data_IF_246133971939
#
_entry.id   IF_246133971939
#
_cell.length_a   1.000
_cell.length_b   1.000
_cell.length_c   1.000
_cell.angle_alpha   90.00
_cell.angle_beta   90.00
_cell.angle_gamma   90.00
#
_symmetry.space_group_name_H-M   'P 1'
#
loop_
_entity.id
_entity.type
_entity.pdbx_description
1 polymer ?
#
# COMPACT_ATOMS: atom_id res chain seq x y z
N UNK A 1 -8.88 -17.88 0.47
CA UNK A 1 -7.81 -17.46 -0.47
C UNK A 1 -6.22 -17.66 0.84
N UNK A 2 -5.13 -17.86 0.62
CA UNK A 2 -4.50 -18.41 1.83
C UNK A 2 -3.35 -16.85 1.71
N UNK A 3 -3.49 -16.27 2.60
CA UNK A 3 -2.96 -15.40 3.26
C UNK A 3 -1.55 -15.63 3.98
N UNK A 4 -0.61 -15.56 3.81
CA UNK A 4 0.93 -15.64 4.75
C UNK A 4 0.37 -14.74 6.36
N UNK A 5 0.10 -15.76 7.62
CA UNK A 5 -0.05 -15.08 8.44
C UNK A 5 0.73 -13.74 9.03
N UNK A 6 -0.12 -13.02 9.68
CA UNK A 6 1.33 -11.74 10.23
C UNK A 6 0.82 -12.00 11.50
N UNK A 7 2.24 -12.19 12.62
CA UNK A 7 2.30 -12.16 14.05
C UNK A 7 2.86 -10.68 14.16
N UNK A 8 1.96 -9.79 14.55
CA UNK A 8 2.45 -8.70 15.12
C UNK A 8 1.22 -7.78 15.58
N UNK A 9 0.94 -7.02 16.42
CA UNK A 9 -0.14 -5.95 16.90
C UNK A 9 -1.15 -5.39 16.13
N UNK A 10 -2.76 -4.97 16.54
CA UNK A 10 -3.22 -4.94 15.80
C UNK A 10 -3.04 -3.14 15.12
N UNK A 11 -3.28 -2.90 14.29
CA UNK A 11 -2.97 -1.56 13.42
C UNK A 11 -3.72 -0.77 13.95
N UNK A 12 -2.96 1.33 14.38
CA UNK A 12 -3.54 1.85 15.07
C UNK A 12 -3.54 2.71 13.89
N UNK A 13 -5.31 3.28 13.74
CA UNK A 13 -5.27 5.29 12.81
C UNK A 13 -5.34 6.09 13.97
N UNK A 14 -5.15 7.20 12.93
CA UNK A 14 -4.98 8.25 13.43
C UNK A 14 -5.99 8.89 14.23
N UNK A 15 -7.39 8.54 14.43
CA UNK A 15 -8.14 8.37 15.36
C UNK A 15 -8.17 8.03 16.39
N UNK A 16 -7.19 6.62 17.08
CA UNK A 16 -7.22 5.69 17.39
C UNK A 16 -7.85 4.04 17.58
N UNK A 17 -8.84 4.39 16.61
CA UNK A 17 -9.31 3.27 16.28
C UNK A 17 -7.98 1.78 15.85
N UNK A 18 -8.74 0.53 16.25
CA UNK A 18 -7.68 -0.47 15.76
C UNK A 18 -8.16 -1.43 14.89
N UNK A 19 -7.29 -1.85 14.15
CA UNK A 19 -7.65 -2.84 12.83
C UNK A 19 -6.53 -4.23 13.14
N UNK A 20 -7.44 -5.06 13.61
CA UNK A 20 -6.40 -6.77 13.37
C UNK A 20 -6.37 -6.78 11.86
N UNK A 21 -4.96 -6.99 11.41
CA UNK A 21 -4.37 -7.73 10.12
C UNK A 21 -4.88 -9.05 9.57
N UNK A 22 -5.31 -9.24 8.98
CA UNK A 22 -5.91 -10.85 8.20
C UNK A 22 -4.63 -11.69 7.97
N UNK A 23 -3.66 -10.55 7.42
CA UNK A 23 -2.15 -11.43 7.11
C UNK A 23 -1.55 -10.72 5.88
N UNK A 24 -0.29 -11.18 5.05
CA UNK A 24 0.46 -10.86 4.14
C UNK A 24 -0.42 -11.01 2.53
N UNK A 25 0.06 -10.44 1.68
CA UNK A 25 -0.18 -11.12 0.37
C UNK A 25 1.08 -10.69 -0.68
N UNK A 26 1.45 -10.88 -1.16
CA UNK A 26 3.07 -10.62 -2.03
C UNK A 26 2.10 -10.05 -3.49
N UNK A 27 2.05 -9.30 -4.13
CA UNK A 27 1.53 -8.60 -5.48
C UNK A 27 2.62 -7.73 -6.53
N UNK A 28 2.43 -8.41 -7.88
CA UNK A 28 3.02 -7.22 -8.25
C UNK A 28 2.08 -6.27 -9.56
N UNK A 29 2.70 -5.05 -8.29
CA UNK A 29 1.83 -3.85 -8.77
C UNK A 29 2.49 -3.02 -10.10
N UNK A 30 1.89 -2.54 -10.97
CA UNK A 30 2.21 -1.70 -12.48
C UNK A 30 1.88 -0.61 -12.08
N UNK A 31 3.16 0.91 -12.45
CA UNK A 31 2.34 1.69 -11.90
C UNK A 31 2.87 2.29 -13.78
N UNK A 32 2.42 3.44 -13.47
CA UNK A 32 2.68 4.56 -14.89
C UNK A 32 1.68 3.90 -15.97
N UNK A 33 1.64 4.35 -16.98
CA UNK A 33 0.45 4.23 -18.62
C UNK A 33 1.91 4.09 -19.76
N UNK A 34 1.35 3.27 -20.17
CA UNK A 34 1.86 3.00 -22.03
C UNK A 34 3.28 2.37 -21.75
N UNK A 35 4.25 3.23 -22.37
CA UNK A 35 5.92 2.68 -22.01
C UNK A 35 6.37 2.90 -21.02
N UNK A 36 5.62 3.69 -19.97
CA UNK A 36 6.05 4.42 -19.03
C UNK A 36 6.19 3.23 -17.57
N UNK A 37 5.13 1.88 -18.04
CA UNK A 37 5.36 1.22 -16.98
C UNK A 37 6.28 0.84 -16.29
N UNK A 38 6.60 0.50 -15.11
CA UNK A 38 6.64 0.00 -13.91
C UNK A 38 6.55 -1.34 -13.16
N UNK A 39 6.44 -2.27 -13.25
CA UNK A 39 6.09 -3.29 -12.35
C UNK A 39 6.91 -3.56 -11.08
N UNK A 40 6.87 -3.28 -9.93
CA UNK A 40 7.43 -4.12 -8.77
C UNK A 40 6.48 -5.30 -8.14
N UNK A 41 7.30 -6.05 -6.93
CA UNK A 41 6.73 -6.50 -6.28
C UNK A 41 6.24 -6.43 -4.92
N UNK A 42 5.49 -5.81 -4.26
CA UNK A 42 4.56 -5.03 -2.87
C UNK A 42 4.38 -6.51 -2.35
N UNK A 43 4.73 -6.30 -1.06
CA UNK A 43 4.46 -6.99 0.38
C UNK A 43 3.30 -6.61 0.72
N UNK A 44 1.79 -6.55 0.53
CA UNK A 44 0.65 -6.08 1.12
C UNK A 44 0.14 -6.76 2.28
N UNK A 45 -0.21 -5.78 3.07
CA UNK A 45 -0.78 -6.17 4.77
C UNK A 45 -2.07 -5.83 4.46
N UNK A 46 -3.27 -7.10 5.05
CA UNK A 46 -4.36 -7.04 3.93
C UNK A 46 -4.88 -6.42 5.10
N UNK A 47 -6.13 -5.63 5.50
CA UNK A 47 -7.04 -5.13 6.38
C UNK A 47 -8.41 -5.29 5.77
N UNK A 48 -9.38 -5.06 6.94
CA UNK A 48 -10.80 -5.27 6.78
C UNK A 48 -11.08 -4.18 7.79
N UNK A 49 -11.46 -2.53 6.89
CA UNK A 49 -11.56 -1.67 7.93
C UNK A 49 -12.64 -0.70 6.58
N UNK A 50 -13.07 0.12 7.54
CA UNK A 50 -14.12 1.00 6.39
C UNK A 50 -13.33 2.70 6.50
N UNK A 51 -12.38 2.23 5.24
CA UNK A 51 -11.85 3.38 4.59
C UNK A 51 -12.13 3.74 3.34
N UNK A 52 -11.89 5.09 3.66
CA UNK A 52 -12.00 5.84 1.64
C UNK A 52 -10.88 5.36 1.18
N UNK A 53 -9.94 4.84 1.01
CA UNK A 53 -8.50 4.10 0.55
C UNK A 53 -8.52 3.10 0.43
N UNK A 54 -8.60 2.67 -1.22
CA UNK A 54 -8.48 0.94 -0.90
C UNK A 54 -7.04 -0.03 -1.38
N UNK A 55 -6.29 1.06 -1.10
CA UNK A 55 -4.72 0.75 -1.08
C UNK A 55 -4.52 1.76 -0.63
N UNK A 56 -2.65 1.36 0.42
CA UNK A 56 -2.06 2.39 1.00
C UNK A 56 -0.64 1.80 0.18
N UNK A 57 0.32 2.99 -0.68
CA UNK A 57 1.39 2.54 -0.72
C UNK A 57 2.53 3.15 0.48
N UNK A 58 3.09 2.49 1.02
CA UNK A 58 4.21 2.34 1.80
C UNK A 58 5.59 3.32 1.36
N UNK A 59 6.00 4.00 1.95
CA UNK A 59 7.47 4.17 1.62
C UNK A 59 8.21 3.33 0.83
N UNK A 60 8.21 2.24 1.21
CA UNK A 60 9.00 0.54 0.79
C UNK A 60 8.94 0.60 -0.64
N UNK A 61 7.40 0.37 -1.26
CA UNK A 61 7.00 0.41 -2.38
C UNK A 61 7.66 1.28 -3.72
N UNK A 62 7.58 2.79 -2.51
CA UNK A 62 7.84 4.49 -3.48
C UNK A 62 9.49 4.37 -3.80
N UNK A 63 10.36 3.67 -2.40
CA UNK A 63 11.98 3.48 -2.58
C UNK A 63 12.27 1.89 -3.94
N UNK A 64 11.24 0.97 -3.69
CA UNK A 64 11.61 -0.03 -5.00
C UNK A 64 10.90 0.45 -6.45
N UNK A 65 10.31 1.28 -6.35
CA UNK A 65 9.73 1.97 -7.76
C UNK A 65 10.30 2.91 -8.20
N UNK A 66 12.12 3.60 -7.65
CA UNK A 66 12.68 4.74 -7.48
C UNK A 66 11.77 5.99 -7.89
N UNK A 67 10.83 5.58 -7.45
CA UNK A 67 10.07 7.21 -7.38
C UNK A 67 10.43 8.16 -6.41
N UNK A 68 10.17 9.88 -7.01
CA UNK A 68 9.67 10.50 -5.90
C UNK A 68 9.01 11.09 -5.95
N UNK A 69 7.82 11.03 -4.39
CA UNK A 69 6.95 11.76 -4.31
C UNK A 69 6.35 13.50 -4.73
N UNK A 70 6.15 13.83 -5.80
CA UNK A 70 5.68 15.45 -6.21
C UNK A 70 4.34 15.61 -6.17
N UNK A 71 4.22 16.68 -4.96
CA UNK A 71 3.30 17.69 -4.88
C UNK A 71 3.16 18.82 -5.95
N UNK A 72 1.89 17.85 -7.42
CA UNK A 72 1.95 19.31 -7.86
C UNK A 72 1.34 20.40 -7.63
N UNK A 73 2.21 21.48 -7.34
CA UNK A 73 1.13 22.67 -7.75
C UNK A 73 0.21 22.85 -9.05
N UNK A 74 -1.01 22.34 -8.90
CA UNK A 74 -2.09 22.91 -9.60
C UNK A 74 -2.28 23.98 -9.47
N UNK A 75 -1.82 25.26 -10.10
CA UNK A 75 -2.09 25.91 -10.83
C UNK A 75 -3.21 25.99 -12.01
N UNK A 76 -4.39 26.47 -11.49
CA UNK A 76 -5.49 26.15 -12.23
C UNK A 76 -5.49 27.50 -13.25
#
# INVERSE_FOLDING_TARGET
>A
HHLTPYVGSDLQGFNGATTKPWGYVDLIVTFGINDTCKSIKVQFLVVDCPSHFQCIIGQTAIADLLAMPSTGHLKM
#
